data_IF_362663625089
#
_entry.id   IF_362663625089
#
_cell.length_a   1.000
_cell.length_b   1.000
_cell.length_c   1.000
_cell.angle_alpha   90.00
_cell.angle_beta   90.00
_cell.angle_gamma   90.00
#
_symmetry.space_group_name_H-M   'P 1'
#
loop_
_entity.id
_entity.type
_entity.pdbx_description
1 polymer ?
#
# COMPACT_ATOMS: atom_id res chain seq x y z
N UNK A 1 12.37 10.83 -13.03
CA UNK A 1 12.66 9.84 -11.98
C UNK A 1 13.87 9.02 -12.41
N UNK A 2 14.91 9.60 -11.49
CA UNK A 2 16.07 8.50 -11.53
C UNK A 2 15.67 6.99 -10.31
N UNK A 3 15.70 6.29 -11.02
CA UNK A 3 15.84 4.78 -9.80
C UNK A 3 17.46 4.25 -9.29
N UNK A 4 17.17 4.72 -8.26
CA UNK A 4 18.36 3.83 -7.23
C UNK A 4 17.78 2.84 -6.96
N UNK A 5 18.25 1.64 -7.39
CA UNK A 5 18.10 0.27 -6.67
C UNK A 5 19.66 0.11 -5.41
N UNK A 6 19.03 -0.14 -4.26
CA UNK A 6 19.90 -0.56 -3.33
C UNK A 6 19.12 -1.51 -3.03
N UNK A 7 20.66 -2.71 -3.25
CA UNK A 7 20.12 -4.04 -2.98
C UNK A 7 21.02 -4.27 -2.20
N UNK A 8 20.43 -4.43 -0.10
CA UNK A 8 21.06 -4.91 0.72
C UNK A 8 21.49 -5.94 0.63
N UNK A 9 22.94 -6.31 0.70
CA UNK A 9 23.78 -7.42 0.44
C UNK A 9 24.10 -7.97 1.84
N UNK A 10 23.81 -8.44 2.38
CA UNK A 10 23.67 -9.09 3.96
C UNK A 10 24.95 -10.32 3.60
N UNK A 11 26.07 -10.46 2.87
CA UNK A 11 26.93 -11.32 3.52
C UNK A 11 28.66 -11.40 3.91
N UNK A 12 28.91 -10.80 5.14
CA UNK A 12 30.03 -11.56 5.43
C UNK A 12 30.87 -13.11 4.87
N UNK A 13 31.24 -13.08 4.07
CA UNK A 13 32.64 -14.25 3.80
C UNK A 13 33.74 -13.89 3.74
N UNK A 14 34.66 -14.53 3.99
CA UNK A 14 36.24 -14.29 3.68
C UNK A 14 36.76 -15.36 3.08
N UNK A 15 37.75 -14.99 2.26
CA UNK A 15 39.00 -15.87 1.66
C UNK A 15 39.73 -16.07 0.25
N UNK A 16 40.48 -14.78 0.31
CA UNK A 16 41.84 -14.94 -0.57
C UNK A 16 42.02 -15.94 -1.48
N UNK A 17 42.09 -15.86 -2.88
CA UNK A 17 43.33 -15.80 -4.05
C UNK A 17 43.37 -17.07 -4.73
N UNK A 18 43.43 -16.97 -5.68
CA UNK A 18 43.57 -17.83 -7.08
C UNK A 18 44.50 -18.82 -7.49
N UNK A 19 43.84 -20.09 -8.25
CA UNK A 19 44.49 -20.98 -9.10
C UNK A 19 43.35 -21.46 -9.86
N UNK A 20 44.16 -22.25 -11.26
CA UNK A 20 43.24 -22.90 -12.21
C UNK A 20 43.30 -24.27 -12.55
N UNK A 21 41.99 -24.97 -12.67
CA UNK A 21 41.36 -25.90 -12.92
C UNK A 21 42.84 -27.64 -12.98
N UNK A 22 43.15 -28.16 -12.81
CA UNK A 22 42.08 -29.87 -13.62
C UNK A 22 42.07 -30.97 -12.54
N UNK A 23 40.47 -31.77 -12.25
CA UNK A 23 40.89 -33.13 -12.18
C UNK A 23 39.56 -33.87 -12.30
N UNK A 24 39.43 -34.72 -13.09
CA UNK A 24 38.89 -35.90 -13.98
C UNK A 24 37.77 -36.26 -13.60
N UNK A 25 36.62 -36.30 -14.31
CA UNK A 25 35.66 -36.62 -13.76
C UNK A 25 35.65 -38.10 -13.63
N UNK A 26 35.40 -39.54 -12.79
CA UNK A 26 34.23 -40.54 -12.59
C UNK A 26 34.37 -40.91 -11.31
N UNK A 27 32.99 -40.86 -10.79
CA UNK A 27 32.20 -41.25 -10.16
C UNK A 27 31.98 -40.50 -9.30
N UNK A 28 30.90 -39.61 -8.73
CA UNK A 28 30.11 -38.63 -8.19
C UNK A 28 28.72 -38.43 -8.87
N UNK A 29 27.65 -38.51 -8.05
CA UNK A 29 26.74 -38.08 -9.14
C UNK A 29 26.65 -36.83 -8.93
N UNK A 30 26.27 -36.75 -10.58
CA UNK A 30 25.39 -35.25 -11.01
C UNK A 30 23.96 -34.62 -10.34
N UNK A 31 23.41 -34.92 -9.51
CA UNK A 31 22.84 -34.14 -8.80
C UNK A 31 23.16 -32.79 -9.55
N UNK A 32 22.80 -32.28 -10.38
CA UNK A 32 22.54 -30.62 -10.78
C UNK A 32 21.43 -30.38 -10.00
N UNK A 33 22.20 -29.81 -8.84
CA UNK A 33 21.67 -29.10 -7.74
C UNK A 33 20.55 -28.02 -8.85
N UNK A 34 19.63 -28.56 -8.42
CA UNK A 34 18.26 -27.78 -8.82
C UNK A 34 18.73 -26.24 -8.02
N UNK A 35 19.28 -25.44 -8.66
CA UNK A 35 19.22 -23.98 -7.70
C UNK A 35 18.11 -23.73 -7.67
N UNK A 36 17.24 -24.47 -6.59
CA UNK A 36 16.13 -23.77 -6.14
C UNK A 36 16.41 -22.02 -5.55
N UNK A 37 15.70 -21.19 -6.81
CA UNK A 37 15.56 -20.32 -6.35
C UNK A 37 15.00 -19.58 -5.02
N UNK A 38 15.91 -19.69 -3.89
CA UNK A 38 15.43 -18.92 -2.52
C UNK A 38 14.93 -17.78 -3.02
N UNK A 39 13.41 -17.94 -2.43
CA UNK A 39 12.70 -16.77 -2.58
C UNK A 39 13.21 -15.53 -1.67
N UNK A 40 14.01 -14.99 -2.40
CA UNK A 40 14.61 -13.95 -2.24
C UNK A 40 13.58 -12.30 -1.83
N UNK A 41 13.57 -12.09 -0.46
CA UNK A 41 12.24 -10.69 -0.59
C UNK A 41 12.70 -9.85 -1.70
N UNK A 42 12.24 -9.18 -2.65
CA UNK A 42 12.84 -8.40 -3.59
C UNK A 42 11.54 -6.99 -2.40
N UNK A 43 12.66 -6.04 -1.54
CA UNK A 43 12.64 -4.50 -1.62
C UNK A 43 12.70 -3.89 -2.86
N UNK A 44 11.34 -3.00 -2.57
CA UNK A 44 11.30 -2.25 -3.90
C UNK A 44 10.97 -0.57 -3.11
N UNK A 45 11.96 0.04 -3.20
CA UNK A 45 11.32 1.82 -2.44
C UNK A 45 10.75 2.25 -3.79
N UNK A 46 9.58 2.50 -2.98
CA UNK A 46 9.00 3.79 -3.96
C UNK A 46 9.11 5.45 -3.49
N UNK A 47 10.29 5.97 -4.39
CA UNK A 47 10.44 7.45 -3.49
C UNK A 47 9.53 8.32 -4.44
N UNK A 48 8.75 9.07 -3.51
CA UNK A 48 8.15 10.76 -4.01
C UNK A 48 8.70 11.65 -3.11
N UNK A 49 8.89 12.76 -4.49
CA UNK A 49 9.66 13.99 -3.73
C UNK A 49 9.58 14.60 -2.24
N UNK A 50 8.65 14.92 -2.15
CA UNK A 50 8.52 14.71 -0.40
C UNK A 50 9.20 13.55 0.59
N UNK A 51 10.18 13.76 0.77
CA UNK A 51 11.13 12.34 1.25
C UNK A 51 10.21 12.48 2.98
N UNK A 52 9.66 12.99 3.50
CA UNK A 52 9.50 12.66 5.19
C UNK A 52 7.72 12.78 5.00
N UNK A 53 6.89 11.69 4.13
CA UNK A 53 5.58 11.46 4.32
C UNK A 53 5.37 10.27 5.18
N UNK A 54 4.80 10.04 6.32
CA UNK A 54 4.32 9.22 6.80
C UNK A 54 3.47 7.97 6.40
N UNK A 55 3.54 7.53 6.13
CA UNK A 55 2.64 6.69 4.95
C UNK A 55 1.46 5.35 6.32
N UNK A 56 0.43 5.92 6.59
CA UNK A 56 -0.37 4.90 7.48
C UNK A 56 -1.10 3.96 6.71
N UNK A 57 -1.25 3.71 5.59
CA UNK A 57 -1.93 2.90 4.86
C UNK A 57 -1.85 3.17 3.39
N UNK A 58 -1.67 1.57 3.17
CA UNK A 58 -1.84 1.03 1.09
C UNK A 58 -2.74 0.20 0.78
N UNK A 59 -3.41 0.44 -0.05
CA UNK A 59 -4.68 -0.16 -0.60
C UNK A 59 -4.17 -0.19 -2.30
N UNK A 60 -4.59 -1.40 -2.79
CA UNK A 60 -4.81 -1.78 -4.60
C UNK A 60 -5.65 -1.36 -4.71
N UNK A 61 -6.32 -0.40 -5.43
CA UNK A 61 -7.65 -0.98 -6.46
C UNK A 61 -7.80 -1.81 -7.59
N UNK A 62 -9.46 -2.24 -7.80
CA UNK A 62 -9.95 -2.69 -8.92
C UNK A 62 -9.37 -2.82 -10.00
N UNK A 63 -8.63 -1.77 -10.15
CA UNK A 63 -8.08 -1.27 -11.88
C UNK A 63 -6.15 -1.44 -11.75
N UNK A 64 -6.11 -1.93 -10.50
CA UNK A 64 -4.72 -2.14 -10.20
C UNK A 64 -3.78 -1.04 -9.93
N UNK A 65 -4.08 0.08 -9.49
CA UNK A 65 -3.61 1.58 -9.24
C UNK A 65 -3.33 1.14 -7.52
N UNK A 66 -1.95 1.74 -7.53
CA UNK A 66 -1.74 1.68 -5.97
C UNK A 66 -2.08 3.02 -4.99
N UNK A 67 -3.06 3.00 -3.90
CA UNK A 67 -3.33 4.38 -3.37
C UNK A 67 -2.45 4.13 -1.98
N UNK A 68 -1.86 5.19 -1.10
CA UNK A 68 -1.51 5.45 -0.52
C UNK A 68 -1.91 6.47 0.41
N UNK A 69 -2.34 6.34 1.23
CA UNK A 69 -2.39 7.64 2.75
C UNK A 69 -1.60 8.05 3.31
N UNK A 70 -1.55 9.21 3.72
CA UNK A 70 -0.13 10.47 4.31
C UNK A 70 -0.68 11.03 5.36
N UNK A 71 0.08 11.82 6.43
CA UNK A 71 -0.36 12.32 6.83
C UNK A 71 -1.07 14.09 6.16
N UNK A 72 -0.40 14.00 4.90
CA UNK A 72 -0.48 15.16 3.86
C UNK A 72 -1.31 14.94 2.81
N UNK A 73 -2.18 13.78 2.78
CA UNK A 73 -2.67 13.51 2.00
C UNK A 73 -3.13 12.12 1.12
N UNK A 74 -4.40 11.88 -0.03
CA UNK A 74 -4.18 10.40 -0.35
C UNK A 74 -3.43 10.71 -2.09
N UNK A 75 -2.67 9.55 -2.44
CA UNK A 75 -1.96 9.85 -3.49
C UNK A 75 -1.79 8.64 -4.06
N UNK A 76 -1.89 8.55 -5.27
CA UNK A 76 -2.37 7.10 -6.67
C UNK A 76 -0.84 6.95 -7.34
N UNK A 77 -0.50 5.85 -7.52
CA UNK A 77 0.21 5.17 -8.74
C UNK A 77 -0.44 4.52 -9.55
N UNK A 78 -0.36 4.46 -10.89
CA UNK A 78 -0.76 4.10 -12.01
C UNK A 78 -0.10 3.13 -12.30
N UNK A 79 1.08 2.70 -12.01
CA UNK A 79 1.95 1.65 -12.79
C UNK A 79 3.18 2.82 -13.43
N UNK A 80 2.71 3.78 -13.78
CA UNK A 80 3.93 4.65 -14.45
C UNK A 80 4.43 6.24 -13.99
N UNK A 81 3.24 6.89 -12.82
CA UNK A 81 3.41 8.28 -12.13
C UNK A 81 2.58 8.10 -11.18
N UNK A 82 3.11 8.84 -10.38
CA UNK A 82 2.16 9.05 -8.43
C UNK A 82 2.13 10.60 -9.30
N UNK A 83 0.60 10.63 -8.61
CA UNK A 83 -0.06 11.58 -8.15
C UNK A 83 -0.40 11.96 -7.04
N UNK A 84 -0.62 13.03 -6.19
CA UNK A 84 -1.66 13.36 -4.53
C UNK A 84 -2.86 14.14 -5.28
N UNK A 85 -3.41 13.08 -5.26
CA UNK A 85 -5.34 12.92 -5.14
C UNK A 85 -6.13 13.78 -4.54
N UNK A 86 -5.41 13.75 -3.62
CA UNK A 86 -6.65 14.90 -2.35
C UNK A 86 -5.61 15.28 -1.72
N UNK A 87 -5.18 16.82 -1.29
CA UNK A 87 -4.31 17.00 -0.37
C UNK A 87 -5.43 17.82 1.35
N UNK A 88 -4.25 18.02 1.82
CA UNK A 88 -4.89 18.52 2.96
C UNK A 88 -5.50 17.58 3.98
N UNK A 89 -5.70 16.36 3.83
CA UNK A 89 -6.43 15.66 4.89
C UNK A 89 -5.66 14.10 5.43
N UNK A 90 -5.42 14.22 6.80
CA UNK A 90 -4.43 13.00 7.27
C UNK A 90 -5.48 11.70 6.92
N UNK A 91 -4.56 10.78 6.44
CA UNK A 91 -5.92 9.55 6.05
C UNK A 91 -4.97 8.74 7.00
N UNK A 92 -5.83 7.80 7.20
CA UNK A 92 -5.73 6.30 8.45
C UNK A 92 -6.21 5.21 7.57
N UNK A 93 -7.03 5.55 7.08
CA UNK A 93 -7.28 4.03 6.54
C UNK A 93 -8.43 3.77 5.27
N UNK A 94 -8.22 2.80 4.48
CA UNK A 94 -8.86 3.18 2.88
C UNK A 94 -9.22 1.94 2.78
N UNK A 95 -10.71 1.68 2.24
CA UNK A 95 -11.25 0.48 1.74
C UNK A 95 -12.26 0.96 0.54
N UNK A 96 -12.02 -0.35 -0.26
CA UNK A 96 -12.80 0.16 -1.12
C UNK A 96 -13.95 -1.33 -1.64
N UNK A 97 -15.20 -0.18 -1.74
CA UNK A 97 -16.50 -1.43 -2.07
C UNK A 97 -17.01 -1.31 -3.17
N UNK A 98 -17.09 -1.69 -4.91
CA UNK A 98 -17.16 -1.73 -5.51
C UNK A 98 -16.81 -0.44 -6.15
N UNK A 99 -17.29 0.64 -7.03
CA UNK A 99 -16.74 1.85 -6.98
C UNK A 99 -16.80 2.82 -6.48
N UNK A 100 -16.74 2.45 -5.20
CA UNK A 100 -16.75 3.58 -4.20
C UNK A 100 -15.53 3.39 -3.24
N UNK A 101 -14.59 4.49 -3.11
CA UNK A 101 -13.27 4.25 -2.12
C UNK A 101 -13.93 5.10 -0.67
N UNK A 102 -13.81 4.28 0.14
CA UNK A 102 -13.57 4.93 1.59
C UNK A 102 -12.81 4.99 2.58
N UNK A 103 -12.31 6.41 2.86
CA UNK A 103 -11.76 7.26 3.37
C UNK A 103 -11.45 7.04 4.90
N UNK A 104 -10.98 6.88 5.83
CA UNK A 104 -10.92 7.65 7.52
C UNK A 104 -9.96 7.86 7.30
N UNK A 105 -10.14 9.47 7.93
CA UNK A 105 -9.01 10.45 8.08
C UNK A 105 -8.83 11.08 9.96
N UNK A 106 -7.76 11.66 9.93
CA UNK A 106 -7.58 11.86 11.63
C UNK A 106 -7.99 13.06 11.85
N UNK A 107 -9.55 13.09 12.62
CA UNK A 107 -9.81 14.50 13.04
C UNK A 107 -10.63 14.52 12.22
N UNK A 108 -11.00 14.64 10.85
CA UNK A 108 -12.11 14.82 9.70
C UNK A 108 -13.29 13.94 9.56
N UNK A 109 -13.18 12.86 10.00
CA UNK A 109 -14.49 11.63 9.95
C UNK A 109 -14.10 10.78 8.61
N UNK A 110 -15.22 10.19 8.44
CA UNK A 110 -15.31 9.37 7.35
C UNK A 110 -15.93 10.14 6.03
N UNK A 111 -15.48 9.95 4.77
CA UNK A 111 -15.04 10.42 3.48
C UNK A 111 -15.50 9.44 2.82
N UNK A 112 -15.81 9.85 1.78
CA UNK A 112 -16.34 8.75 0.23
C UNK A 112 -16.24 9.13 -1.39
N UNK A 113 -15.21 8.57 -2.04
CA UNK A 113 -16.07 9.45 -3.77
C UNK A 113 -15.80 8.31 -4.64
N UNK A 114 -16.29 8.64 -5.80
CA UNK A 114 -16.35 7.63 -6.45
C UNK A 114 -14.62 7.51 -7.08
N UNK A 115 -14.26 5.91 -7.37
CA UNK A 115 -12.67 5.81 -7.97
C UNK A 115 -13.02 6.30 -9.58
N UNK A 116 -14.30 6.26 -10.22
CA UNK A 116 -14.72 6.65 -11.58
C UNK A 116 -14.52 7.88 -12.13
N UNK A 117 -15.27 8.59 -11.16
CA UNK A 117 -15.57 10.13 -11.27
C UNK A 117 -14.47 11.12 -10.46
N UNK A 118 -13.45 10.40 -9.87
CA UNK A 118 -12.37 11.05 -9.45
C UNK A 118 -12.64 11.92 -8.19
N UNK A 119 -12.12 13.22 -8.09
CA UNK A 119 -11.81 13.65 -6.88
C UNK A 119 -12.62 15.00 -6.08
N UNK A 120 -13.39 14.91 -7.60
CA UNK A 120 -14.83 15.95 -7.65
C UNK A 120 -16.06 15.84 -6.81
N UNK A 121 -15.66 15.16 -6.75
CA UNK A 121 -17.20 14.24 -5.71
C UNK A 121 -16.65 13.55 -4.35
N UNK A 122 -15.91 14.54 -2.84
CA UNK A 122 -15.91 13.52 -1.92
C UNK A 122 -16.85 14.40 -1.22
N UNK A 123 -17.87 12.89 -0.74
CA UNK A 123 -18.66 13.04 0.74
C UNK A 123 -18.13 13.04 2.13
N UNK A 124 -18.22 14.33 3.09
CA UNK A 124 -18.08 13.38 4.08
C UNK A 124 -19.53 13.28 4.68
N UNK A 125 -18.99 12.53 5.63
CA UNK A 125 -20.51 11.89 6.48
C UNK A 125 -20.48 12.35 7.63
N UNK A 126 -21.28 13.41 7.89
CA UNK A 126 -21.42 14.24 9.09
C UNK A 126 -21.74 13.37 10.26
N UNK A 127 -22.31 12.26 10.46
CA UNK A 127 -22.51 11.79 11.41
C UNK A 127 -21.36 11.33 12.32
N UNK A 128 -20.64 11.40 11.26
CA UNK A 128 -18.85 10.67 11.77
C UNK A 128 -18.00 11.70 11.66
N UNK A 129 -18.33 13.26 11.66
CA UNK A 129 -17.57 13.88 11.37
C UNK A 129 -17.08 14.48 12.73
N UNK A 130 -15.60 14.87 12.53
CA UNK A 130 -15.07 15.36 13.81
C UNK A 130 -14.44 14.12 14.59
N UNK A 131 -15.05 12.71 14.29
CA UNK A 131 -13.72 11.56 14.36
C UNK A 131 -12.63 10.99 13.82
N UNK A 132 -11.98 10.64 14.58
CA UNK A 132 -11.02 10.29 14.27
C UNK A 132 -10.99 8.41 14.10
N UNK A 133 -11.06 8.40 12.45
CA UNK A 133 -11.31 6.96 11.58
C UNK A 133 -10.16 6.05 11.47
N UNK A 134 -9.98 4.96 12.27
CA UNK A 134 -8.54 4.22 12.80
C UNK A 134 -9.08 3.08 11.67
N UNK A 135 -9.96 2.11 11.49
CA UNK A 135 -9.92 1.69 10.49
C UNK A 135 -11.60 1.42 10.16
N UNK A 136 -11.53 0.71 9.00
CA UNK A 136 -13.09 0.51 8.06
C UNK A 136 -13.21 -0.87 7.69
N UNK A 137 -14.11 -1.54 7.93
CA UNK A 137 -13.77 -3.04 7.19
C UNK A 137 -15.47 -3.08 6.76
N UNK A 138 -15.77 -3.93 5.35
CA UNK A 138 -16.95 -4.66 4.91
C UNK A 138 -17.59 -5.13 5.93
N UNK A 139 -19.24 -5.18 6.22
CA UNK A 139 -19.52 -6.41 7.55
C UNK A 139 -20.78 -6.33 6.72
N UNK A 140 -20.79 -7.50 5.92
CA UNK A 140 -22.04 -8.44 5.37
C UNK A 140 -21.80 -7.40 3.99
N UNK A 141 -22.85 -7.67 3.69
CA UNK A 141 -23.12 -6.95 1.62
C UNK A 141 -23.10 -5.68 1.56
N UNK A 142 -24.00 -5.11 2.73
CA UNK A 142 -23.99 -3.54 2.23
C UNK A 142 -23.73 -2.40 3.81
N UNK A 143 -23.09 -3.62 4.70
CA UNK A 143 -23.14 -2.28 5.57
C UNK A 143 -21.01 -2.17 5.96
N UNK A 144 -20.64 -0.79 6.37
CA UNK A 144 -19.14 -1.02 6.68
C UNK A 144 -19.08 -1.15 8.91
N UNK A 145 -18.23 -1.88 8.91
CA UNK A 145 -17.86 -1.35 10.52
C UNK A 145 -16.88 -0.61 10.53
N UNK A 146 -16.51 0.18 11.14
CA UNK A 146 -16.25 1.40 11.77
C UNK A 146 -15.18 1.67 12.86
N UNK A 147 -14.09 1.39 13.10
CA UNK A 147 -13.92 1.57 14.36
C UNK A 147 -13.06 3.05 14.26
N UNK A 148 -13.45 4.00 15.50
CA UNK A 148 -13.43 5.03 15.56
C UNK A 148 -12.50 5.37 16.80
N UNK A 149 -11.96 6.39 17.18
CA UNK A 149 -11.73 6.98 18.44
C UNK A 149 -12.81 7.31 19.31
N UNK A 150 -13.70 7.37 19.34
CA UNK A 150 -15.22 7.14 20.16
C UNK A 150 -15.85 6.45 20.35
N UNK A 151 -15.41 5.21 19.31
CA UNK A 151 -16.25 3.88 19.49
C UNK A 151 -16.34 3.02 18.01
N UNK A 152 -17.08 1.81 18.19
CA UNK A 152 -17.50 1.14 16.99
C UNK A 152 -18.29 1.60 16.46
N UNK A 153 -18.77 1.85 14.98
CA UNK A 153 -20.21 1.87 14.34
C UNK A 153 -20.25 1.05 13.53
N UNK A 154 -21.67 0.98 13.27
CA UNK A 154 -22.17 -0.04 12.06
C UNK A 154 -22.97 1.07 11.52
N UNK A 155 -22.08 0.94 10.05
CA UNK A 155 -22.74 2.05 9.07
C UNK A 155 -23.44 1.95 7.59
N UNK A 156 -24.26 1.96 7.41
CA UNK A 156 -25.00 1.78 6.34
C UNK A 156 -25.25 3.23 5.17
N UNK A 157 -24.53 3.17 4.07
CA UNK A 157 -24.62 4.32 2.98
C UNK A 157 -26.40 4.15 2.49
N UNK A 158 -26.82 5.33 3.07
CA UNK A 158 -28.15 4.92 2.30
C UNK A 158 -28.28 6.39 0.84
N UNK A 159 -28.63 5.74 0.19
CA UNK A 159 -28.84 6.84 -1.09
C UNK A 159 -29.12 8.58 -1.25
N UNK A 160 -29.58 8.82 0.00
CA UNK A 160 -29.73 10.29 0.37
C UNK A 160 -28.99 10.91 0.77
N UNK A 161 -28.24 12.01 -0.29
CA UNK A 161 -27.29 12.75 0.27
C UNK A 161 -27.74 13.84 0.73
#
# INVERSE_FOLDING_TARGET
MKYNTAIFDGAKSCKTSLRVLVIIFLGFGWTIGRAQAEPHWMVRAFEYADQDLRTNTVLRDANGRLWWGTERGLYVFDGVTTQRFHAELWIQCLLQVGDTMWVGTEGGGLYSFSIQQGAHEWTNWKRLAAATIQQIQLYGNDQLMIGASNGLFLFKPSNNK
#
